data_IF_034058867478
#
_entry.id   IF_034058867478
#
_cell.length_a   1.000
_cell.length_b   1.000
_cell.length_c   1.000
_cell.angle_alpha   90.00
_cell.angle_beta   90.00
_cell.angle_gamma   90.00
#
_symmetry.space_group_name_H-M   'P 1'
#
loop_
_entity.id
_entity.type
_entity.pdbx_description
1 polymer ?
#
# COMPACT_ATOMS: atom_id res chain seq x y z
N UNK A 1 20.95 62.13 -7.73
CA UNK A 1 20.23 63.63 -8.40
C UNK A 1 20.55 63.56 -9.33
N UNK A 2 19.85 64.56 -10.72
CA UNK A 2 18.44 64.18 -10.24
C UNK A 2 17.43 63.62 -11.03
N UNK A 3 16.12 63.81 -11.36
CA UNK A 3 15.13 64.98 -11.11
C UNK A 3 13.28 64.40 -11.38
N UNK A 4 12.89 63.37 -10.85
CA UNK A 4 11.52 63.29 -10.49
C UNK A 4 10.57 64.16 -11.24
N UNK A 5 9.36 63.19 -11.97
CA UNK A 5 8.21 63.63 -12.32
C UNK A 5 7.15 64.85 -12.51
N UNK A 6 6.35 64.61 -13.27
CA UNK A 6 4.80 64.64 -12.92
C UNK A 6 4.25 63.68 -14.25
N UNK A 7 2.79 62.71 -14.23
CA UNK A 7 1.87 62.55 -13.05
C UNK A 7 0.91 62.79 -13.92
N UNK A 8 -0.11 61.61 -14.51
CA UNK A 8 -1.32 61.79 -14.91
C UNK A 8 -2.14 60.46 -14.28
N UNK A 9 -3.25 60.63 -14.30
CA UNK A 9 -4.06 59.77 -13.40
C UNK A 9 -4.92 59.12 -14.11
N UNK A 10 -5.04 57.70 -13.83
CA UNK A 10 -6.36 56.98 -13.99
C UNK A 10 -7.17 56.75 -15.43
N UNK A 11 -7.52 55.33 -15.72
CA UNK A 11 -8.61 54.80 -16.12
C UNK A 11 -8.42 53.73 -15.73
N UNK A 12 -9.26 52.93 -14.59
CA UNK A 12 -9.26 50.57 -14.21
C UNK A 12 -10.25 50.40 -15.81
N UNK A 13 -10.46 49.33 -16.60
CA UNK A 13 -11.33 48.40 -16.68
C UNK A 13 -12.20 48.01 -15.61
N UNK A 14 -13.19 48.65 -16.02
CA UNK A 14 -14.46 47.86 -15.21
C UNK A 14 -14.42 46.27 -14.89
N UNK A 15 -15.17 46.39 -13.87
CA UNK A 15 -15.61 44.43 -13.66
C UNK A 15 -16.10 43.93 -14.77
N UNK A 16 -16.23 43.13 -14.68
CA UNK A 16 -17.38 41.96 -15.76
C UNK A 16 -18.78 42.05 -14.89
N UNK A 17 -19.57 43.00 -16.13
CA UNK A 17 -21.48 42.60 -15.77
C UNK A 17 -21.59 41.20 -14.93
N UNK A 18 -21.92 40.76 -13.99
CA UNK A 18 -22.64 39.96 -13.06
C UNK A 18 -24.11 39.52 -13.78
N UNK A 19 -24.22 39.54 -14.80
CA UNK A 19 -25.63 38.88 -15.86
C UNK A 19 -25.47 37.99 -16.68
N UNK A 20 -23.81 37.45 -16.80
CA UNK A 20 -23.72 36.43 -17.69
C UNK A 20 -23.60 35.15 -16.80
N UNK A 21 -23.98 35.36 -15.58
CA UNK A 21 -24.19 33.41 -15.00
C UNK A 21 -25.38 32.57 -15.37
N UNK A 22 -25.66 32.18 -16.44
CA UNK A 22 -26.56 31.98 -16.90
C UNK A 22 -26.45 30.87 -17.72
N UNK A 23 -25.71 29.55 -17.24
CA UNK A 23 -25.65 28.25 -17.83
C UNK A 23 -24.66 27.35 -16.70
N UNK A 24 -25.61 26.47 -15.93
CA UNK A 24 -24.60 25.63 -14.88
C UNK A 24 -24.42 24.27 -16.34
N UNK A 25 -22.94 24.42 -17.03
CA UNK A 25 -22.24 23.35 -17.43
C UNK A 25 -22.00 22.16 -16.53
N UNK A 26 -23.14 21.75 -16.72
CA UNK A 26 -22.87 20.15 -15.93
C UNK A 26 -22.13 19.15 -16.76
N UNK A 27 -21.39 18.15 -15.72
CA UNK A 27 -20.52 17.54 -16.07
C UNK A 27 -19.06 18.28 -16.84
N UNK A 28 -17.91 18.53 -16.04
CA UNK A 28 -16.59 18.25 -16.67
C UNK A 28 -16.45 16.97 -16.94
N UNK A 29 -16.50 16.12 -17.84
CA UNK A 29 -16.04 14.90 -18.61
C UNK A 29 -14.72 14.96 -18.49
N UNK A 30 -13.84 14.64 -17.77
CA UNK A 30 -12.46 14.63 -17.56
C UNK A 30 -12.33 13.74 -18.61
N UNK A 31 -11.67 14.04 -20.03
CA UNK A 31 -11.34 12.81 -20.99
C UNK A 31 -10.73 12.04 -21.05
N UNK A 32 -11.00 11.36 -20.42
CA UNK A 32 -10.27 9.56 -20.35
C UNK A 32 -9.87 9.65 -21.49
N UNK A 33 -8.60 9.41 -22.25
CA UNK A 33 -7.78 9.28 -23.56
C UNK A 33 -8.32 7.78 -23.72
N UNK A 34 -8.96 7.63 -24.83
CA UNK A 34 -9.23 6.34 -25.16
C UNK A 34 -7.75 5.42 -25.57
N UNK A 35 -7.64 4.70 -24.64
CA UNK A 35 -6.56 3.78 -24.75
C UNK A 35 -6.90 2.19 -25.34
N UNK A 36 -6.39 2.16 -26.74
CA UNK A 36 -7.00 0.63 -27.15
C UNK A 36 -6.87 0.03 -25.67
N UNK A 37 -8.76 -0.59 -25.64
CA UNK A 37 -8.37 -1.25 -24.28
C UNK A 37 -6.79 -2.65 -24.31
N UNK A 38 -6.50 -2.46 -22.90
CA UNK A 38 -5.74 -3.64 -22.19
C UNK A 38 -4.83 -4.09 -22.60
N UNK A 39 -4.15 -3.27 -23.39
CA UNK A 39 -2.76 -3.77 -24.56
C UNK A 39 -1.38 -3.13 -23.90
N UNK A 40 -0.47 -4.08 -23.03
CA UNK A 40 0.74 -3.65 -23.33
C UNK A 40 0.87 -2.93 -24.02
N UNK A 41 1.91 -1.83 -23.53
CA UNK A 41 2.83 -0.81 -24.08
C UNK A 41 4.00 -2.06 -24.62
N UNK A 42 4.46 -1.61 -25.55
CA UNK A 42 5.86 -2.49 -26.47
C UNK A 42 6.98 -1.48 -25.75
N UNK A 43 7.48 -1.83 -24.60
CA UNK A 43 8.49 -0.99 -24.16
C UNK A 43 9.62 -1.61 -24.18
N UNK A 44 10.67 -0.57 -25.25
CA UNK A 44 12.30 -0.89 -24.91
C UNK A 44 12.92 -0.63 -23.88
N UNK A 45 14.04 -1.74 -23.32
CA UNK A 45 14.75 -1.57 -21.87
C UNK A 45 14.82 -2.70 -21.19
N UNK A 46 16.45 -3.23 -20.27
CA UNK A 46 16.44 -3.71 -19.92
C UNK A 46 15.77 -3.54 -18.37
N UNK A 47 16.21 -4.59 -17.28
CA UNK A 47 15.66 -4.66 -15.99
C UNK A 47 16.38 -3.47 -15.48
N UNK A 48 17.75 -3.57 -15.37
CA UNK A 48 18.62 -2.64 -15.09
C UNK A 48 18.18 -1.30 -15.33
N UNK A 49 17.90 -0.74 -16.59
CA UNK A 49 17.19 0.54 -17.12
C UNK A 49 16.17 1.23 -15.89
N UNK A 50 15.47 0.29 -15.68
CA UNK A 50 14.09 0.76 -15.27
C UNK A 50 14.64 1.10 -13.46
N UNK A 51 15.18 0.24 -12.97
CA UNK A 51 15.95 0.43 -11.70
C UNK A 51 16.82 1.83 -11.50
N UNK A 52 16.95 1.98 -12.13
CA UNK A 52 18.33 3.23 -12.66
C UNK A 52 17.12 5.04 -12.34
N UNK A 53 16.01 4.46 -12.72
CA UNK A 53 15.10 5.77 -12.80
C UNK A 53 14.81 5.83 -10.79
N UNK A 54 14.16 5.17 -10.55
CA UNK A 54 13.70 4.79 -8.72
C UNK A 54 15.44 5.41 -8.13
N UNK A 55 16.41 5.06 -8.59
CA UNK A 55 17.75 5.46 -7.81
C UNK A 55 17.79 6.73 -7.89
N UNK A 56 17.27 7.89 -9.16
CA UNK A 56 17.96 8.92 -9.52
C UNK A 56 17.22 10.36 -8.83
N UNK A 57 16.57 9.74 -7.91
CA UNK A 57 15.99 11.03 -7.28
C UNK A 57 15.90 11.40 -5.84
N UNK A 58 17.32 11.43 -5.49
CA UNK A 58 18.30 11.49 -4.64
C UNK A 58 18.75 13.22 -4.96
N UNK A 59 18.41 14.07 -3.85
CA UNK A 59 18.85 15.39 -4.58
C UNK A 59 20.50 15.65 -4.90
N UNK A 60 20.79 16.27 -5.72
CA UNK A 60 22.01 16.52 -6.13
C UNK A 60 22.95 16.89 -5.47
N UNK A 61 22.73 17.47 -4.73
CA UNK A 61 23.87 17.75 -3.68
C UNK A 61 24.20 17.33 -2.34
N UNK A 62 24.24 15.65 -2.24
CA UNK A 62 23.87 15.23 -1.05
C UNK A 62 25.22 14.08 -2.13
N UNK A 63 25.02 13.62 -3.35
CA UNK A 63 26.24 13.17 -3.99
C UNK A 63 27.37 13.68 -3.99
N UNK A 64 27.62 15.04 -3.77
CA UNK A 64 29.08 15.29 -3.92
C UNK A 64 29.90 15.31 -2.75
N UNK A 65 29.07 15.70 -1.43
CA UNK A 65 29.48 15.64 0.01
C UNK A 65 29.97 14.14 0.38
N UNK A 66 28.92 13.05 0.36
CA UNK A 66 28.97 11.53 0.28
C UNK A 66 30.58 11.29 -0.55
N UNK A 67 30.60 11.50 -1.87
CA UNK A 67 31.94 11.10 -2.35
C UNK A 67 33.67 12.16 -2.18
N UNK A 68 33.03 13.00 -1.11
CA UNK A 68 34.66 13.41 -0.61
C UNK A 68 34.87 12.71 0.96
N UNK A 69 33.70 12.29 1.44
CA UNK A 69 33.84 11.67 2.70
C UNK A 69 34.56 10.25 2.65
N UNK A 70 34.11 9.77 1.14
CA UNK A 70 34.51 8.04 0.96
C UNK A 70 35.93 8.34 0.73
N UNK A 71 36.32 9.05 0.26
CA UNK A 71 37.95 9.42 -0.23
C UNK A 71 38.87 9.42 0.46
N UNK A 72 38.28 9.65 1.65
CA UNK A 72 39.61 9.85 2.76
C UNK A 72 39.42 9.09 3.86
N UNK A 73 38.93 7.77 3.88
CA UNK A 73 39.02 6.77 4.73
C UNK A 73 39.74 5.65 4.22
N UNK A 74 40.18 5.51 2.91
CA UNK A 74 40.97 4.85 2.44
C UNK A 74 42.20 5.01 2.38
N UNK A 75 43.33 5.51 3.15
CA UNK A 75 44.21 5.54 3.26
C UNK A 75 44.81 6.00 4.92
N UNK A 76 44.73 4.51 5.70
CA UNK A 76 45.44 4.42 6.90
C UNK A 76 44.74 3.00 7.54
N UNK A 77 45.48 1.97 6.66
CA UNK A 77 45.34 0.48 7.40
C UNK A 77 46.35 0.24 7.27
N UNK A 78 47.49 0.06 8.02
CA UNK A 78 48.42 -0.75 8.83
C UNK A 78 49.01 -0.49 9.77
N UNK A 79 48.76 -2.23 10.75
CA UNK A 79 49.69 -2.23 11.69
C UNK A 79 49.13 -2.30 13.30
N UNK A 80 48.65 -3.83 13.58
CA UNK A 80 49.33 -4.63 14.91
C UNK A 80 49.05 -3.75 16.09
N UNK A 81 48.97 -4.00 17.37
CA UNK A 81 49.08 -5.96 17.66
C UNK A 81 48.85 -5.59 19.13
N UNK A 82 48.25 -6.77 19.83
CA UNK A 82 48.55 -6.97 21.48
C UNK A 82 47.60 -6.12 22.52
N UNK A 83 47.49 -6.56 23.51
CA UNK A 83 47.50 -6.82 24.96
C UNK A 83 46.92 -5.50 25.76
N UNK A 84 45.60 -6.37 26.48
CA UNK A 84 45.45 -6.44 28.26
C UNK A 84 45.52 -4.92 28.96
N UNK A 85 44.65 -5.39 29.90
CA UNK A 85 44.49 -4.81 30.97
C UNK A 85 43.70 -3.62 31.21
N UNK A 86 42.85 -3.58 32.59
CA UNK A 86 42.18 -2.42 33.78
C UNK A 86 41.21 -1.64 33.61
N UNK A 87 39.89 -2.10 33.94
CA UNK A 87 39.21 -1.19 34.86
C UNK A 87 40.05 -0.61 35.96
N UNK A 88 39.56 0.57 36.77
CA UNK A 88 38.33 0.71 37.54
C UNK A 88 37.56 2.05 37.58
N UNK A 89 36.07 1.81 38.11
CA UNK A 89 35.65 2.88 39.13
C UNK A 89 35.36 4.10 38.79
N UNK A 90 34.52 5.04 38.59
CA UNK A 90 33.81 5.65 40.04
C UNK A 90 32.62 6.06 39.05
N UNK A 91 31.42 6.16 40.39
CA UNK A 91 30.43 7.07 40.66
C UNK A 91 30.32 7.95 40.82
N UNK A 92 28.94 9.12 41.36
CA UNK A 92 27.69 9.20 41.34
C UNK A 92 27.01 10.37 40.85
N UNK A 93 26.38 10.44 40.89
CA UNK A 93 25.15 12.05 40.90
C UNK A 93 25.59 13.00 41.83
N UNK A 94 24.95 14.08 41.81
CA UNK A 94 23.90 14.60 42.36
C UNK A 94 22.48 15.18 42.29
N UNK A 95 21.23 15.18 42.79
CA UNK A 95 20.03 16.02 42.11
C UNK A 95 19.69 17.28 43.04
N UNK A 96 18.74 17.66 43.18
CA UNK A 96 18.24 19.01 44.07
C UNK A 96 17.91 20.39 43.12
N UNK A 97 17.16 21.04 43.59
CA UNK A 97 15.74 21.49 43.98
C UNK A 97 14.86 22.20 43.07
N UNK A 98 13.52 21.96 43.35
CA UNK A 98 12.56 22.81 42.89
C UNK A 98 12.73 24.56 43.83
N UNK A 99 11.65 25.54 43.95
CA UNK A 99 10.35 25.80 44.93
C UNK A 99 9.68 26.53 43.73
N UNK A 100 8.86 26.18 44.30
CA UNK A 100 7.04 27.10 44.22
C UNK A 100 7.10 28.18 44.08
N UNK A 101 6.11 29.22 43.65
CA UNK A 101 5.05 30.44 44.23
C UNK A 101 4.10 30.49 42.98
N UNK A 102 2.53 29.56 43.02
CA UNK A 102 1.97 30.54 43.53
C UNK A 102 0.70 31.67 43.15
N UNK A 103 -0.38 31.53 43.03
CA UNK A 103 -1.70 32.75 43.12
C UNK A 103 -1.63 33.21 41.70
N UNK A 104 -2.87 33.26 40.91
CA UNK A 104 -4.50 33.82 41.65
C UNK A 104 -5.69 33.78 41.04
N UNK A 105 -6.70 33.26 41.05
CA UNK A 105 -7.61 33.50 40.34
C UNK A 105 -8.55 34.77 40.47
N UNK A 106 -9.53 34.73 39.51
CA UNK A 106 -10.83 35.71 40.31
C UNK A 106 -12.01 35.09 39.52
N UNK A 107 -12.74 35.00 39.72
CA UNK A 107 -14.69 34.23 39.89
C UNK A 107 -15.67 35.17 39.52
N UNK A 108 -16.00 35.70 38.79
CA UNK A 108 -17.72 35.62 38.04
C UNK A 108 -17.74 37.43 38.56
N UNK A 109 -19.01 37.06 37.25
CA UNK A 109 -20.26 38.00 37.25
C UNK A 109 -20.96 37.63 35.63
N UNK A 110 -22.33 37.21 35.78
CA UNK A 110 -23.36 36.95 34.60
C UNK A 110 -23.96 38.37 34.53
N UNK A 111 -24.67 39.24 33.54
CA UNK A 111 -25.43 39.53 33.13
C UNK A 111 -26.90 39.10 32.44
N UNK A 112 -28.27 38.93 32.98
CA UNK A 112 -29.54 38.76 32.41
C UNK A 112 -29.43 39.26 31.31
N UNK A 113 -30.47 38.59 30.50
CA UNK A 113 -31.67 38.62 29.73
C UNK A 113 -31.77 40.03 28.60
N UNK A 114 -31.53 39.93 27.51
CA UNK A 114 -31.89 40.97 26.50
C UNK A 114 -32.70 39.79 24.94
N UNK A 115 -33.44 40.55 24.65
CA UNK A 115 -34.92 39.81 23.97
C UNK A 115 -34.00 39.56 22.92
N UNK A 116 -34.60 38.14 21.99
CA UNK A 116 -34.43 37.47 21.38
C UNK A 116 -34.90 38.35 19.69
N UNK A 117 -34.26 38.47 19.03
CA UNK A 117 -34.36 39.01 17.49
C UNK A 117 -35.05 37.62 16.38
N UNK A 118 -36.01 37.68 15.70
CA UNK A 118 -36.91 36.55 14.81
C UNK A 118 -35.73 36.26 13.69
N UNK A 119 -35.82 34.69 13.70
CA UNK A 119 -34.77 34.37 12.70
C UNK A 119 -35.47 34.90 11.11
N UNK A 120 -34.69 34.65 10.41
CA UNK A 120 -35.40 34.88 8.69
C UNK A 120 -35.46 33.97 8.12
N UNK A 121 -36.96 33.90 7.66
CA UNK A 121 -37.36 32.96 7.23
C UNK A 121 -36.65 31.89 5.80
N UNK A 122 -36.53 30.46 6.17
CA UNK A 122 -35.98 29.67 5.21
C UNK A 122 -36.34 29.81 3.87
N UNK A 123 -34.47 29.89 3.02
CA UNK A 123 -34.41 29.67 1.99
C UNK A 123 -35.68 28.33 1.11
N UNK A 124 -36.19 28.09 0.56
CA UNK A 124 -36.65 26.32 0.06
C UNK A 124 -34.99 25.75 -0.04
N UNK A 125 -34.90 24.40 0.58
CA UNK A 125 -33.98 23.41 0.24
C UNK A 125 -34.05 23.28 -0.85
N UNK A 126 -33.03 23.37 -1.78
CA UNK A 126 -32.83 22.47 -3.20
C UNK A 126 -32.93 21.02 -2.72
N UNK A 127 -34.10 20.28 -3.60
CA UNK A 127 -34.26 18.93 -3.53
C UNK A 127 -32.57 18.22 -3.27
N UNK A 128 -32.38 17.54 -2.15
CA UNK A 128 -31.04 16.38 -2.47
C UNK A 128 -30.89 15.89 -3.79
N UNK A 129 -29.51 15.83 -4.33
CA UNK A 129 -29.80 15.25 -5.84
C UNK A 129 -30.29 13.77 -5.68
N UNK A 130 -31.39 13.52 -6.69
CA UNK A 130 -31.66 12.62 -6.60
C UNK A 130 -30.54 11.27 -7.56
N UNK A 131 -29.73 10.43 -6.45
CA UNK A 131 -28.71 9.57 -6.90
C UNK A 131 -29.44 8.66 -8.39
N UNK A 132 -29.05 8.65 -9.85
CA UNK A 132 -29.56 7.64 -10.29
C UNK A 132 -29.08 6.44 -10.52
N UNK A 133 -29.75 6.02 -10.54
CA UNK A 133 -29.66 4.11 -10.19
C UNK A 133 -28.28 3.77 -11.11
N UNK A 134 -27.14 3.33 -10.09
CA UNK A 134 -26.57 2.71 -10.72
C UNK A 134 -26.34 1.74 -11.48
N UNK A 135 -25.72 1.80 -12.86
CA UNK A 135 -25.43 0.65 -13.78
C UNK A 135 -24.65 -0.18 -13.26
N UNK A 136 -25.37 -1.07 -12.46
CA UNK A 136 -25.25 -2.41 -12.07
C UNK A 136 -24.90 -3.71 -13.57
N UNK A 137 -24.92 -3.41 -14.76
CA UNK A 137 -24.67 -4.54 -15.70
C UNK A 137 -22.60 -4.67 -15.49
N UNK A 138 -22.22 -4.23 -15.18
CA UNK A 138 -20.62 -4.68 -14.80
C UNK A 138 -20.55 -6.20 -15.77
N UNK A 139 -20.13 -6.15 -16.59
CA UNK A 139 -19.40 -7.66 -16.79
C UNK A 139 -18.37 -8.49 -16.20
N UNK A 140 -18.51 -8.65 -14.98
CA UNK A 140 -17.67 -9.59 -14.12
C UNK A 140 -18.02 -10.69 -13.98
N UNK A 141 -16.64 -11.18 -14.63
CA UNK A 141 -16.70 -12.64 -15.53
C UNK A 141 -16.47 -13.69 -14.29
N UNK A 142 -17.70 -14.86 -13.94
CA UNK A 142 -16.64 -16.18 -12.99
C UNK A 142 -15.61 -16.42 -13.80
N UNK A 143 -15.02 -16.54 -12.75
CA UNK A 143 -13.54 -17.49 -12.92
C UNK A 143 -13.94 -18.79 -13.54
N UNK A 144 -13.60 -19.34 -13.73
CA UNK A 144 -13.68 -20.95 -14.67
C UNK A 144 -13.19 -21.99 -13.56
N UNK A 145 -13.77 -22.83 -13.31
CA UNK A 145 -13.35 -23.78 -12.43
C UNK A 145 -12.34 -24.81 -13.21
N UNK A 146 -10.94 -24.90 -12.43
CA UNK A 146 -9.91 -25.15 -12.67
C UNK A 146 -9.38 -26.69 -12.24
N UNK A 147 -9.05 -27.62 -12.86
CA UNK A 147 -9.56 -29.14 -12.57
C UNK A 147 -7.48 -29.03 -12.21
N UNK A 148 -7.03 -27.93 -11.19
CA UNK A 148 -6.09 -28.49 -10.82
C UNK A 148 -4.80 -27.61 -11.65
N UNK A 149 -4.95 -27.29 -12.38
CA UNK A 149 -3.96 -26.84 -13.44
C UNK A 149 -4.27 -25.07 -13.62
N UNK A 150 -2.93 -23.99 -14.15
CA UNK A 150 -3.58 -22.84 -14.25
C UNK A 150 -3.72 -22.82 -15.61
N UNK A 151 -4.85 -22.23 -15.34
CA UNK A 151 -5.88 -21.74 -16.71
C UNK A 151 -5.45 -20.15 -17.00
N UNK A 152 -5.35 -19.76 -18.64
CA UNK A 152 -5.47 -18.16 -18.54
C UNK A 152 -6.51 -17.86 -19.32
N UNK A 153 -6.99 -17.06 -18.53
CA UNK A 153 -8.41 -15.82 -18.11
C UNK A 153 -8.32 -15.02 -19.43
N UNK A 154 -7.05 -14.23 -19.25
CA UNK A 154 -6.56 -12.93 -20.24
C UNK A 154 -5.73 -13.08 -20.60
N UNK A 155 -4.99 -12.20 -21.50
CA UNK A 155 -4.07 -12.13 -21.92
C UNK A 155 -2.72 -11.76 -20.61
N UNK A 156 -1.69 -12.21 -20.20
CA UNK A 156 -1.08 -11.95 -19.25
C UNK A 156 -2.04 -12.40 -17.24
N UNK A 157 -3.08 -12.67 -17.82
CA UNK A 157 -3.84 -12.89 -16.21
C UNK A 157 -3.70 -14.51 -16.61
N UNK A 158 -3.28 -15.07 -14.82
CA UNK A 158 -3.41 -16.58 -15.21
C UNK A 158 -4.58 -17.14 -13.61
N UNK A 159 -5.36 -17.81 -13.45
CA UNK A 159 -5.24 -18.61 -12.59
C UNK A 159 -5.19 -19.87 -12.08
N UNK A 160 -4.72 -20.28 -11.00
CA UNK A 160 -4.24 -21.56 -10.38
C UNK A 160 -4.99 -22.23 -8.76
N UNK A 161 -5.66 -23.13 -8.79
CA UNK A 161 -5.89 -23.87 -7.86
C UNK A 161 -4.86 -24.87 -7.15
N UNK A 162 -4.08 -24.18 -5.97
CA UNK A 162 -3.07 -25.10 -5.38
C UNK A 162 -3.16 -25.83 -4.04
N UNK A 163 -2.83 -27.12 -3.19
CA UNK A 163 -3.04 -27.92 -2.22
C UNK A 163 -2.31 -27.03 -1.05
N UNK A 164 -1.63 -27.61 -0.19
CA UNK A 164 -0.43 -27.90 0.41
C UNK A 164 1.08 -27.66 -0.03
N UNK A 165 1.84 -26.53 -0.04
CA UNK A 165 2.77 -25.79 -0.84
C UNK A 165 3.96 -25.55 0.07
N UNK A 166 3.87 -26.71 1.48
CA UNK A 166 5.21 -26.67 2.28
C UNK A 166 5.34 -25.72 3.31
N UNK A 167 4.23 -24.82 2.97
CA UNK A 167 4.71 -22.99 3.98
C UNK A 167 5.25 -24.17 6.05
N UNK A 168 4.56 -25.31 6.25
CA UNK A 168 4.81 -25.60 7.75
C UNK A 168 6.23 -25.96 7.55
N UNK A 169 6.67 -26.61 6.45
CA UNK A 169 7.78 -27.33 6.85
C UNK A 169 9.53 -26.11 6.53
N UNK A 170 8.75 -25.20 5.98
CA UNK A 170 9.50 -23.43 5.99
C UNK A 170 9.59 -22.95 7.23
N UNK A 171 8.20 -23.08 7.59
CA UNK A 171 8.38 -22.27 9.02
C UNK A 171 9.05 -23.25 10.17
N UNK A 172 9.30 -24.72 10.35
CA UNK A 172 10.00 -25.62 10.89
C UNK A 172 11.20 -25.75 10.23
N UNK A 173 11.56 -25.09 9.88
CA UNK A 173 13.19 -24.73 9.55
C UNK A 173 13.61 -23.21 9.63
N UNK A 174 12.81 -22.71 10.18
CA UNK A 174 12.94 -21.29 11.03
C UNK A 174 12.80 -19.89 10.30
N UNK A 175 12.19 -20.53 8.96
CA UNK A 175 12.10 -19.70 7.68
C UNK A 175 13.26 -19.39 6.54
N UNK A 176 13.31 -17.53 6.53
CA UNK A 176 14.03 -17.29 5.53
C UNK A 176 14.12 -15.78 6.17
N UNK A 177 15.57 -15.57 6.07
CA UNK A 177 16.07 -14.08 6.10
C UNK A 177 16.47 -13.41 4.95
N UNK A 178 16.36 -13.83 3.84
CA UNK A 178 16.11 -13.24 2.46
C UNK A 178 15.92 -13.81 1.76
N UNK A 179 15.30 -13.40 0.43
CA UNK A 179 14.57 -13.57 -0.72
C UNK A 179 15.34 -15.06 -1.45
N UNK A 180 16.47 -15.09 -1.40
CA UNK A 180 17.91 -15.76 -1.47
C UNK A 180 17.18 -16.93 -0.50
N UNK A 181 16.95 -16.60 0.22
CA UNK A 181 16.49 -18.19 1.45
C UNK A 181 15.52 -18.90 0.85
N UNK A 182 14.77 -18.42 1.07
CA UNK A 182 12.77 -19.00 -0.13
C UNK A 182 13.12 -19.53 -1.40
N UNK A 183 13.61 -18.89 -1.78
CA UNK A 183 14.35 -19.58 -3.20
C UNK A 183 15.16 -20.63 -3.11
N UNK A 184 16.08 -20.76 -2.37
CA UNK A 184 16.90 -21.68 -2.17
C UNK A 184 15.77 -23.28 -1.49
N UNK A 185 15.29 -22.64 -0.28
CA UNK A 185 13.86 -23.53 0.45
C UNK A 185 13.10 -24.47 -0.98
N UNK A 186 12.55 -23.28 -1.92
CA UNK A 186 11.66 -23.68 -3.36
C UNK A 186 12.45 -24.61 -3.88
N UNK A 187 13.56 -24.04 -4.22
CA UNK A 187 14.65 -25.75 -4.94
C UNK A 187 14.96 -26.61 -4.61
N UNK A 188 14.63 -27.11 -3.21
CA UNK A 188 14.94 -28.15 -2.62
C UNK A 188 13.73 -28.82 -2.39
N UNK A 189 12.41 -28.22 -2.30
CA UNK A 189 11.07 -28.50 -2.08
C UNK A 189 10.92 -29.29 -3.64
N UNK A 190 10.85 -28.42 -4.65
CA UNK A 190 10.23 -28.13 -5.96
C UNK A 190 11.60 -29.50 -6.85
N UNK A 191 12.71 -29.70 -6.07
CA UNK A 191 14.01 -29.94 -7.23
C UNK A 191 14.14 -29.94 -8.52
N UNK A 192 14.13 -28.00 -8.65
CA UNK A 192 13.97 -27.30 -9.68
C UNK A 192 15.41 -26.63 -8.97
N UNK A 193 16.74 -26.45 -9.72
CA UNK A 193 17.56 -26.02 -9.31
C UNK A 193 17.57 -24.60 -9.72
N UNK A 194 17.24 -24.36 -10.78
CA UNK A 194 17.21 -23.22 -11.42
C UNK A 194 15.86 -21.86 -11.04
N UNK A 195 15.62 -21.81 -9.67
CA UNK A 195 14.67 -20.83 -9.21
C UNK A 195 15.93 -19.75 -8.90
N UNK A 196 15.52 -18.38 -9.04
CA UNK A 196 16.10 -17.07 -8.61
C UNK A 196 14.54 -16.15 -8.86
N UNK A 197 14.52 -14.79 -7.86
CA UNK A 197 13.29 -14.38 -7.60
C UNK A 197 13.95 -12.85 -8.21
N UNK A 198 13.37 -11.90 -8.74
CA UNK A 198 13.83 -10.43 -9.47
C UNK A 198 13.39 -9.50 -8.38
N UNK A 199 14.51 -8.44 -8.30
CA UNK A 199 13.77 -7.18 -7.38
C UNK A 199 12.73 -5.98 -8.33
N UNK A 200 11.62 -5.63 -8.18
CA UNK A 200 11.11 -4.73 -8.28
C UNK A 200 9.80 -3.91 -7.42
N UNK A 201 10.09 -2.45 -7.34
CA UNK A 201 9.57 -1.98 -6.03
C UNK A 201 8.33 -0.84 -6.29
N UNK A 202 6.81 -1.38 -5.76
CA UNK A 202 5.87 -0.72 -6.70
C UNK A 202 5.46 0.06 -5.73
N UNK A 203 4.27 1.18 -6.63
CA UNK A 203 3.27 1.89 -5.78
C UNK A 203 1.99 1.10 -5.39
N UNK A 204 1.03 1.18 -4.24
CA UNK A 204 0.09 0.55 -4.08
C UNK A 204 -0.65 1.46 -3.56
N UNK A 205 -2.11 1.74 -2.81
CA UNK A 205 -3.21 1.77 -2.18
C UNK A 205 -4.09 1.17 -1.80
N UNK A 206 -4.87 1.06 -1.19
CA UNK A 206 -5.90 0.34 0.01
C UNK A 206 -6.93 1.01 0.64
N UNK A 207 -8.33 0.43 0.38
CA UNK A 207 -9.20 1.05 1.46
C UNK A 207 -10.04 0.00 1.98
N UNK A 208 -10.70 0.07 3.26
CA UNK A 208 -11.52 -0.59 3.78
C UNK A 208 -12.20 0.23 4.40
N UNK A 209 -13.50 -0.85 4.22
CA UNK A 209 -14.91 -0.50 4.49
C UNK A 209 -15.97 -0.99 5.03
N UNK A 210 -16.82 -0.69 5.74
CA UNK A 210 -18.34 -1.23 6.29
C UNK A 210 -19.21 -0.65 5.37
N UNK A 211 -19.97 -1.92 5.04
CA UNK A 211 -21.30 -0.98 4.07
C UNK A 211 -22.39 -1.47 4.82
N UNK A 212 -23.74 -0.55 4.09
CA UNK A 212 -25.14 -0.14 5.03
C UNK A 212 -25.69 -1.57 5.44
N UNK A 213 -25.71 -2.87 5.27
CA UNK A 213 -26.07 -3.88 5.80
C UNK A 213 -25.00 -4.75 6.52
N UNK A 214 -23.81 -4.13 7.23
CA UNK A 214 -22.68 -4.65 7.89
C UNK A 214 -21.93 -5.38 7.54
N UNK A 215 -22.05 -5.94 5.82
CA UNK A 215 -20.43 -6.35 5.21
C UNK A 215 -19.40 -5.36 5.33
N UNK A 216 -18.10 -6.55 4.84
CA UNK A 216 -16.73 -5.86 5.30
C UNK A 216 -16.31 -6.02 3.84
N UNK A 217 -15.34 -5.18 3.46
CA UNK A 217 -14.98 -5.10 2.05
C UNK A 217 -13.51 -4.31 2.16
N UNK A 218 -12.88 -5.02 1.39
CA UNK A 218 -11.41 -4.55 1.06
C UNK A 218 -11.02 -4.01 -0.18
N UNK A 219 -10.07 -3.08 -0.24
CA UNK A 219 -10.01 -3.16 -2.09
C UNK A 219 -8.35 -2.66 -1.67
N UNK A 220 -8.03 -3.25 -3.26
CA UNK A 220 -6.19 -2.55 -3.16
C UNK A 220 -6.00 -2.48 -4.62
N UNK A 221 -5.19 -1.06 -5.22
CA UNK A 221 -5.03 -1.05 -6.22
C UNK A 221 -3.28 -1.69 -5.80
N UNK A 222 -2.66 -2.09 -7.06
CA UNK A 222 -1.13 -2.24 -7.25
C UNK A 222 -0.50 -1.74 -8.60
N UNK A 223 0.07 -0.52 -8.15
CA UNK A 223 0.60 -0.27 -9.33
C UNK A 223 2.19 -0.88 -9.82
N UNK A 224 1.98 -1.00 -10.67
CA UNK A 224 3.32 -1.54 -11.17
C UNK A 224 3.61 -1.11 -13.03
N UNK A 225 4.54 -1.42 -13.94
CA UNK A 225 4.89 -1.88 -15.45
C UNK A 225 3.94 -3.11 -15.65
N UNK A 226 3.19 -3.35 -17.28
CA UNK A 226 2.75 -4.63 -17.38
C UNK A 226 3.37 -5.75 -16.83
N UNK A 227 2.73 -6.89 -16.55
CA UNK A 227 3.03 -7.87 -15.88
C UNK A 227 2.43 -9.07 -16.13
N UNK A 228 3.11 -10.39 -15.99
CA UNK A 228 2.32 -11.77 -15.67
C UNK A 228 2.19 -12.21 -14.48
N UNK A 229 0.44 -11.67 -14.20
CA UNK A 229 -0.44 -11.91 -12.74
C UNK A 229 -0.45 -12.84 -12.61
N UNK A 230 -0.67 -13.60 -11.66
CA UNK A 230 -1.26 -15.10 -11.53
C UNK A 230 -2.70 -14.97 -9.93
N UNK A 231 -3.41 -15.14 -10.36
CA UNK A 231 -4.76 -15.28 -9.18
C UNK A 231 -4.32 -16.73 -8.60
N UNK A 232 -4.27 -16.72 -7.48
CA UNK A 232 -4.20 -18.26 -6.75
C UNK A 232 -4.98 -18.25 -5.77
N UNK A 233 -5.46 -19.71 -5.73
CA UNK A 233 -6.45 -20.25 -4.56
C UNK A 233 -5.82 -21.30 -3.83
N UNK A 234 -5.54 -21.07 -2.41
CA UNK A 234 -4.02 -22.05 -1.86
C UNK A 234 -5.36 -22.79 -1.03
N UNK A 235 -5.26 -23.84 -1.01
CA UNK A 235 -6.00 -24.67 0.38
C UNK A 235 -4.68 -25.51 0.86
N UNK A 236 -4.06 -24.78 2.31
CA UNK A 236 -2.84 -25.60 2.74
C UNK A 236 -3.96 -26.56 3.34
N UNK A 237 -2.75 -28.14 4.26
CA UNK A 237 -3.61 -29.01 4.71
C UNK A 237 -3.42 -28.57 5.95
N UNK A 238 -2.67 -27.25 6.76
CA UNK A 238 -2.56 -27.29 7.90
C UNK A 238 -2.67 -25.63 8.62
N UNK A 239 -3.83 -25.16 7.61
CA UNK A 239 -3.62 -23.42 7.44
C UNK A 239 -5.11 -22.97 6.84
N UNK A 240 -5.25 -21.85 6.64
CA UNK A 240 -7.07 -21.70 6.26
C UNK A 240 -6.49 -21.44 4.19
N UNK A 241 -7.73 -21.60 3.86
CA UNK A 241 -7.89 -21.48 2.44
C UNK A 241 -7.91 -19.79 1.66
N UNK A 242 -7.22 -19.40 1.15
CA UNK A 242 -7.17 -18.35 0.66
C UNK A 242 -7.08 -18.10 -1.05
N UNK A 243 -7.50 -16.78 -0.97
CA UNK A 243 -6.89 -15.90 -2.21
C UNK A 243 -6.00 -15.40 -1.97
N UNK A 244 -4.72 -15.09 -3.15
CA UNK A 244 -3.63 -14.51 -2.92
C UNK A 244 -3.46 -13.92 -4.65
N UNK A 245 -3.27 -12.46 -4.88
CA UNK A 245 -2.51 -11.95 -6.13
C UNK A 245 -1.36 -11.72 -6.08
N UNK A 246 -0.28 -12.68 -7.81
CA UNK A 246 1.07 -12.56 -7.47
C UNK A 246 1.70 -11.99 -8.80
N UNK A 247 2.45 -11.41 -8.60
CA UNK A 247 3.16 -10.92 -10.22
C UNK A 247 4.45 -11.84 -10.13
N UNK A 248 4.19 -12.97 -10.95
CA UNK A 248 4.23 -14.18 -11.87
C UNK A 248 6.20 -13.32 -12.22
N UNK A 249 6.25 -11.96 -12.58
CA UNK A 249 7.42 -11.77 -13.27
C UNK A 249 8.73 -11.77 -12.07
N UNK A 250 8.12 -11.49 -10.92
CA UNK A 250 9.16 -11.56 -9.73
C UNK A 250 9.72 -13.17 -9.55
N UNK A 251 8.80 -14.36 -9.99
CA UNK A 251 8.87 -15.16 -9.51
C UNK A 251 9.75 -15.87 -11.37
N UNK A 252 10.00 -15.56 -12.66
CA UNK A 252 10.41 -16.05 -13.42
C UNK A 252 10.80 -14.77 -14.66
N UNK A 253 11.81 -13.92 -14.24
CA UNK A 253 12.78 -13.10 -14.45
C UNK A 253 14.17 -13.77 -14.71
N UNK A 254 14.34 -14.79 -13.55
CA UNK A 254 15.93 -15.25 -13.77
C UNK A 254 15.51 -17.24 -13.56
N UNK A 255 13.90 -17.15 -13.93
CA UNK A 255 13.94 -19.14 -14.06
C UNK A 255 12.64 -19.38 -15.07
N UNK A 256 13.60 -20.23 -15.60
CA UNK A 256 12.34 -21.10 -16.77
C UNK A 256 11.69 -21.89 -15.73
N UNK A 257 10.46 -21.59 -14.62
CA UNK A 257 10.11 -22.71 -14.54
C UNK A 257 8.79 -23.33 -15.04
N UNK A 258 8.90 -24.25 -14.61
CA UNK A 258 7.52 -25.03 -15.42
C UNK A 258 6.30 -24.50 -14.63
N UNK A 259 5.38 -24.33 -16.00
CA UNK A 259 4.02 -24.39 -15.18
C UNK A 259 3.41 -25.27 -14.32
N UNK A 260 4.18 -26.13 -14.46
CA UNK A 260 3.41 -27.17 -13.06
C UNK A 260 3.47 -26.71 -11.35
N UNK A 261 4.68 -26.15 -11.67
CA UNK A 261 5.64 -25.29 -10.25
C UNK A 261 4.90 -24.32 -10.01
N UNK A 262 4.86 -23.61 -10.26
CA UNK A 262 4.18 -22.12 -10.10
C UNK A 262 3.40 -22.03 -9.67
N UNK A 263 2.53 -22.62 -9.28
CA UNK A 263 1.12 -22.33 -8.23
C UNK A 263 1.73 -22.50 -7.10
N UNK A 264 2.82 -23.68 -6.75
CA UNK A 264 3.40 -24.38 -5.43
C UNK A 264 4.35 -23.28 -4.96
N UNK A 265 5.42 -22.43 -6.15
CA UNK A 265 5.85 -21.32 -5.70
C UNK A 265 5.55 -20.03 -5.58
N UNK A 266 4.58 -19.69 -6.17
CA UNK A 266 3.73 -18.63 -6.20
C UNK A 266 3.03 -18.66 -4.99
N UNK A 267 2.78 -19.34 -4.23
CA UNK A 267 2.49 -19.65 -2.88
C UNK A 267 3.43 -18.22 -1.43
N UNK A 268 4.80 -18.80 -2.30
CA UNK A 268 5.73 -17.56 -1.29
C UNK A 268 6.19 -16.17 -1.59
N UNK A 269 5.42 -15.83 -2.81
CA UNK A 269 5.29 -14.59 -3.00
C UNK A 269 3.32 -13.80 -3.42
N UNK A 270 3.05 -13.98 -2.40
CA UNK A 270 1.65 -13.12 -2.77
C UNK A 270 2.03 -11.76 -2.17
N UNK A 271 1.55 -11.16 -2.95
CA UNK A 271 1.44 -9.60 -2.47
C UNK A 271 0.00 -8.78 -1.85
N UNK A 272 -1.40 -9.37 -2.27
CA UNK A 272 -2.28 -9.37 -1.35
C UNK A 272 -3.05 -10.66 -1.27
N UNK A 273 -4.22 -10.74 -0.38
CA UNK A 273 -5.22 -11.94 -0.43
C UNK A 273 -6.06 -11.87 0.93
N UNK A 274 -7.40 -12.84 0.68
CA UNK A 274 -8.36 -12.30 1.71
C UNK A 274 -8.18 -14.72 1.73
N UNK A 275 -8.16 -14.49 3.05
CA UNK A 275 -8.44 -16.11 4.08
C UNK A 275 -9.92 -16.42 4.17
N UNK A 276 -10.47 -17.13 4.17
CA UNK A 276 -11.72 -18.24 5.11
C UNK A 276 -11.96 -17.75 5.86
N UNK A 277 -11.15 -16.86 6.73
CA UNK A 277 -11.99 -16.03 8.13
C UNK A 277 -12.08 -14.85 8.24
N UNK A 278 -12.07 -13.88 6.65
CA UNK A 278 -12.18 -12.68 6.33
C UNK A 278 -10.93 -11.70 6.12
N UNK A 279 -9.66 -12.66 6.84
CA UNK A 279 -8.89 -11.61 6.87
C UNK A 279 -8.38 -11.45 5.71
N UNK A 280 -8.03 -9.99 5.44
CA UNK A 280 -7.55 -9.37 4.04
C UNK A 280 -6.54 -8.84 4.61
N UNK A 281 -5.35 -9.02 3.47
CA UNK A 281 -3.84 -8.11 3.47
C UNK A 281 -3.33 -7.77 2.21
N UNK A 282 -2.55 -6.90 2.57
CA UNK A 282 -1.67 -6.51 1.23
C UNK A 282 -0.56 -5.93 2.19
N UNK A 283 0.66 -5.79 0.81
CA UNK A 283 1.86 -5.01 1.68
C UNK A 283 2.10 -4.06 0.50
N UNK A 284 2.44 -2.65 0.77
CA UNK A 284 2.38 -1.61 0.16
C UNK A 284 3.67 -0.85 0.27
N UNK A 285 4.35 -0.61 -1.08
CA UNK A 285 5.81 0.19 -0.36
C UNK A 285 5.67 1.17 0.12
N UNK A 286 6.83 2.11 0.71
CA UNK A 286 7.11 3.31 0.90
C UNK A 286 8.45 3.50 0.25
N UNK A 287 8.23 4.93 -0.26
CA UNK A 287 9.68 5.48 -0.72
C UNK A 287 10.46 5.97 -0.08
N UNK A 288 10.96 5.08 0.92
CA UNK A 288 11.95 5.30 1.54
C UNK A 288 13.31 4.81 1.46
N UNK A 289 14.58 5.27 1.97
CA UNK A 289 16.17 4.21 1.59
C UNK A 289 16.29 3.35 2.89
N UNK A 290 15.59 3.60 4.10
CA UNK A 290 15.39 2.85 4.73
C UNK A 290 14.95 1.41 4.77
N UNK A 291 15.53 0.04 5.25
CA UNK A 291 15.21 -1.29 5.34
C UNK A 291 15.18 -2.30 6.59
N UNK A 292 13.78 -2.80 6.43
CA UNK A 292 13.82 -4.30 7.54
C UNK A 292 14.40 -5.21 7.42
N UNK A 293 15.13 -4.81 8.44
CA UNK A 293 16.20 -6.47 8.80
C UNK A 293 16.30 -6.51 9.86
N UNK A 294 15.10 -6.93 10.98
CA UNK A 294 15.28 -7.09 11.88
C UNK A 294 16.07 -8.55 12.47
N UNK A 295 16.76 -8.36 13.64
CA UNK A 295 17.58 -9.74 14.17
C UNK A 295 17.32 -9.44 15.82
N UNK A 296 17.33 -10.49 15.95
CA UNK A 296 16.68 -11.36 17.41
C UNK A 296 16.81 -12.70 17.46
N UNK A 297 16.70 -13.90 18.40
CA UNK A 297 16.33 -15.14 18.52
C UNK A 297 15.25 -15.31 17.74
N UNK A 298 14.40 -14.80 17.24
CA UNK A 298 13.10 -15.20 16.58
C UNK A 298 13.14 -15.57 15.16
N UNK A 299 12.56 -16.85 14.69
CA UNK A 299 12.13 -17.34 12.98
C UNK A 299 12.17 -15.51 12.31
N UNK A 300 12.33 -16.47 10.98
CA UNK A 300 12.63 -15.23 10.39
C UNK A 300 11.42 -15.21 9.00
N UNK A 301 11.02 -14.08 8.80
CA UNK A 301 10.64 -13.94 7.78
C UNK A 301 10.98 -13.30 6.58
N UNK A 302 10.09 -13.26 5.05
CA UNK A 302 11.12 -12.00 4.00
C UNK A 302 9.21 -11.30 4.28
N UNK A 303 9.34 -10.24 3.45
CA UNK A 303 7.83 -9.77 3.11
C UNK A 303 6.80 -10.62 2.66
N UNK A 304 6.83 -11.53 2.06
CA UNK A 304 5.83 -12.34 0.81
C UNK A 304 5.45 -13.25 1.90
N UNK A 305 6.81 -14.05 2.22
CA UNK A 305 6.49 -14.78 3.09
C UNK A 305 5.58 -14.68 4.50
N UNK A 306 5.66 -13.61 5.22
CA UNK A 306 4.70 -13.02 6.42
C UNK A 306 3.15 -12.78 5.38
N UNK A 307 3.31 -12.39 4.18
CA UNK A 307 1.76 -12.03 3.81
C UNK A 307 1.00 -14.21 4.35
N UNK A 308 1.87 -14.59 3.31
CA UNK A 308 1.69 -16.13 3.68
C UNK A 308 1.10 -16.83 4.50
N UNK A 309 2.18 -16.25 5.85
CA UNK A 309 1.55 -16.80 6.96
C UNK A 309 0.58 -16.47 7.71
N UNK A 310 0.42 -14.84 7.57
CA UNK A 310 -0.81 -14.21 7.82
C UNK A 310 -2.15 -14.82 7.24
N UNK A 311 -2.05 -15.34 6.00
CA UNK A 311 -3.23 -15.75 5.15
C UNK A 311 -3.96 -17.52 5.78
N UNK A 312 -2.47 -17.91 5.96
CA UNK A 312 -2.00 -19.46 6.93
C UNK A 312 -2.98 -19.39 8.03
N UNK A 313 -2.64 -18.69 8.87
CA UNK A 313 -2.75 -18.87 10.34
C UNK A 313 -3.27 -17.58 11.31
N UNK A 314 -3.86 -16.87 10.45
CA UNK A 314 -4.61 -15.01 11.53
C UNK A 314 -5.96 -15.32 10.93
N UNK A 315 -6.76 -15.15 11.82
CA UNK A 315 -8.55 -15.06 11.63
C UNK A 315 -8.83 -13.67 11.24
N UNK A 316 -7.87 -12.80 12.43
CA UNK A 316 -8.28 -11.80 12.88
C UNK A 316 -7.05 -10.86 12.90
N UNK A 317 -7.11 -9.41 12.56
CA UNK A 317 -5.83 -8.55 12.38
C UNK A 317 -5.45 -8.99 13.92
N UNK A 318 -5.60 -8.51 15.38
CA UNK A 318 -5.47 -9.45 16.71
C UNK A 318 -4.01 -10.32 16.24
N UNK A 319 -5.05 -11.25 16.14
CA UNK A 319 -4.28 -12.65 15.93
C UNK A 319 -3.08 -12.23 14.45
N UNK A 320 -3.19 -11.69 13.36
CA UNK A 320 -2.36 -11.26 12.42
C UNK A 320 -0.34 -10.60 13.37
N UNK A 321 -1.40 -9.37 13.84
CA UNK A 321 -0.31 -8.72 14.92
C UNK A 321 0.53 -9.21 15.74
N UNK A 322 -0.45 -10.73 16.45
CA UNK A 322 0.41 -11.84 17.45
C UNK A 322 1.53 -12.61 16.54
N UNK A 323 0.82 -12.61 15.51
CA UNK A 323 2.31 -13.52 14.57
C UNK A 323 3.22 -12.57 13.84
N UNK A 324 3.18 -11.64 13.69
CA UNK A 324 4.21 -10.70 13.20
C UNK A 324 5.10 -10.28 14.54
N UNK A 325 4.74 -10.41 15.21
CA UNK A 325 5.51 -10.01 16.45
C UNK A 325 6.43 -11.10 16.89
N UNK A 326 5.76 -12.14 16.49
CA UNK A 326 6.68 -13.57 16.86
C UNK A 326 7.97 -14.16 15.90
N UNK A 327 8.12 -12.91 14.59
CA UNK A 327 9.33 -13.34 13.76
C UNK A 327 10.20 -11.81 13.52
N UNK A 328 10.94 -12.24 12.79
CA UNK A 328 11.72 -10.99 12.53
C UNK A 328 11.55 -11.21 10.90
N UNK A 329 11.22 -9.63 10.82
CA UNK A 329 10.96 -9.13 9.47
C UNK A 329 12.15 -8.71 8.88
N UNK A 330 12.79 -9.63 7.66
CA UNK A 330 13.31 -9.01 6.32
C UNK A 330 12.82 -8.37 5.13
N UNK A 331 12.63 -7.31 4.87
CA UNK A 331 12.15 -6.31 3.66
C UNK A 331 12.61 -7.00 2.55
N UNK A 332 11.49 -7.60 2.03
CA UNK A 332 12.47 -8.30 0.52
C UNK A 332 12.55 -7.27 -0.48
N UNK A 333 13.76 -7.70 -1.22
CA UNK A 333 14.80 -6.77 -1.75
C UNK A 333 15.36 -5.22 -1.50
N UNK A 334 15.56 -5.55 -0.31
CA UNK A 334 15.83 -4.10 0.72
C UNK A 334 14.43 -2.93 0.68
N UNK A 335 13.69 -3.14 -0.03
CA UNK A 335 12.30 -2.42 0.00
C UNK A 335 11.89 -2.20 1.33
N UNK A 336 11.65 -0.61 1.66
CA UNK A 336 10.71 -0.48 2.86
C UNK A 336 9.34 -1.13 2.26
N UNK A 337 8.74 -1.27 3.21
CA UNK A 337 7.34 -2.01 3.26
C UNK A 337 6.30 -1.70 4.44
N UNK A 338 4.93 -1.78 4.25
CA UNK A 338 4.39 -1.37 5.27
C UNK A 338 2.93 -2.71 5.06
N UNK A 339 2.33 -3.04 5.66
CA UNK A 339 1.24 -4.06 5.53
C UNK A 339 -0.72 -3.40 6.11
N UNK A 340 -1.07 -3.31 4.86
CA UNK A 340 -2.59 -3.17 5.40
C UNK A 340 -3.14 -4.30 5.58
N UNK A 341 -4.13 -4.41 7.14
CA UNK A 341 -4.74 -5.30 7.66
C UNK A 341 -6.21 -5.06 7.91
N UNK A 342 -7.37 -5.86 7.23
CA UNK A 342 -8.57 -5.53 7.89
C UNK A 342 -9.00 -7.20 7.95
N UNK A 343 -9.94 -7.08 9.16
CA UNK A 343 -11.00 -8.47 9.28
C UNK A 343 -12.55 -8.40 9.71
N UNK A 344 -12.99 -9.32 9.45
CA UNK A 344 -14.49 -9.12 9.61
C UNK A 344 -15.29 -8.99 10.49
N UNK A 345 -14.11 -8.52 11.58
CA UNK A 345 -15.17 -7.66 13.04
C UNK A 345 -15.09 -5.81 12.40
N UNK A 346 -14.35 -5.40 11.19
CA UNK A 346 -14.22 -4.06 10.49
C UNK A 346 -12.85 -3.22 11.72
N UNK A 347 -12.03 -3.99 11.80
CA UNK A 347 -11.06 -3.73 12.20
C UNK A 347 -9.99 -3.41 10.94
N UNK A 348 -9.72 -1.97 10.93
CA UNK A 348 -8.66 -2.16 9.29
C UNK A 348 -6.76 -1.45 10.47
N UNK A 349 -5.76 -1.76 10.12
CA UNK A 349 -4.63 -1.32 10.17
C UNK A 349 -3.71 -1.31 9.51
N UNK A 350 -2.59 -0.23 9.52
CA UNK A 350 -1.63 -0.35 9.29
C UNK A 350 -0.49 -0.87 9.85
N UNK A 351 0.72 -1.49 9.25
CA UNK A 351 1.61 -2.23 10.25
C UNK A 351 3.09 -1.84 9.47
N UNK A 352 3.61 -1.12 10.28
CA UNK A 352 4.79 -0.14 9.61
C UNK A 352 6.47 -0.76 10.61
N UNK A 353 7.37 -0.54 9.90
CA UNK A 353 8.84 -0.80 10.50
C UNK A 353 9.49 0.20 10.52
N UNK A 354 9.49 0.97 12.00
CA UNK A 354 10.31 2.42 11.84
C UNK A 354 11.28 1.80 13.42
N UNK A 355 13.11 2.28 12.78
CA UNK A 355 13.87 1.95 13.76
C UNK A 355 13.97 0.21 13.95
N UNK A 356 13.69 -0.52 13.28
CA UNK A 356 13.38 -1.89 13.53
C UNK A 356 12.26 -2.75 14.43
N UNK A 357 11.61 -1.54 14.73
CA UNK A 357 10.24 -1.92 15.82
C UNK A 357 9.28 -1.69 14.60
N UNK A 358 8.07 -2.35 15.20
CA UNK A 358 6.97 -2.67 14.53
C UNK A 358 5.66 -1.79 15.49
N UNK A 359 5.39 -0.73 14.41
CA UNK A 359 4.69 0.45 15.03
C UNK A 359 2.96 -0.22 14.37
N UNK A 360 2.14 0.18 14.57
CA UNK A 360 0.64 -0.15 14.71
C UNK A 360 -0.27 1.33 14.45
N UNK A 361 -0.86 1.61 13.04
CA UNK A 361 -1.40 2.48 13.44
C UNK A 361 -3.21 2.26 13.13
N UNK A 362 -4.44 2.55 13.67
CA UNK A 362 -5.60 2.15 12.98
C UNK A 362 -5.69 3.28 11.86
N UNK A 363 -6.14 2.98 10.62
CA UNK A 363 -6.72 3.29 9.44
C UNK A 363 -7.43 2.82 8.63
N UNK A 364 -8.41 3.02 8.16
CA UNK A 364 -9.12 2.26 6.77
C UNK A 364 -8.55 2.73 5.42
N UNK A 365 -7.19 3.54 4.92
CA UNK A 365 -6.65 4.18 3.96
C UNK A 365 -5.63 4.03 4.18
N UNK A 366 -4.60 3.19 3.29
CA UNK A 366 -3.42 3.21 3.33
C UNK A 366 -2.76 3.45 1.60
N UNK A 367 -1.88 4.26 1.50
CA UNK A 367 -1.12 4.53 0.39
C UNK A 367 0.69 4.44 0.74
N UNK A 368 1.66 4.96 -0.21
CA UNK A 368 3.16 4.72 -0.39
C UNK A 368 3.59 5.62 0.66
N UNK A 369 3.40 6.16 1.75
CA UNK A 369 3.90 6.90 2.66
C UNK A 369 4.12 6.39 4.08
N UNK A 370 4.93 6.84 5.48
CA UNK A 370 4.21 6.44 6.68
C UNK A 370 3.33 7.66 7.42
N UNK A 371 2.47 6.63 7.88
CA UNK A 371 1.40 7.45 8.79
C UNK A 371 1.71 6.86 10.45
N UNK A 372 2.85 6.45 11.05
CA UNK A 372 3.09 6.36 12.35
C UNK A 372 3.57 7.74 12.48
N UNK A 373 3.45 8.31 13.77
CA UNK A 373 3.49 9.29 14.27
C UNK A 373 5.43 9.14 14.50
N UNK A 374 6.13 10.36 14.06
CA UNK A 374 7.53 10.85 14.59
C UNK A 374 8.32 11.12 13.52
N UNK A 375 9.86 10.48 13.40
CA UNK A 375 10.47 11.52 12.43
C UNK A 375 10.05 10.64 11.10
N UNK A 376 9.78 10.03 10.92
CA UNK A 376 9.69 9.54 9.66
C UNK A 376 7.79 9.48 9.17
N UNK A 377 6.82 10.05 9.68
CA UNK A 377 5.55 10.87 9.41
C UNK A 377 5.56 11.55 8.24
N UNK A 378 4.85 10.88 7.02
CA UNK A 378 4.68 11.35 5.67
C UNK A 378 5.71 11.17 4.97
N UNK A 379 7.02 10.35 5.03
CA UNK A 379 7.75 9.76 4.28
C UNK A 379 7.52 9.36 3.08
N UNK A 380 6.99 9.59 2.44
CA UNK A 380 6.80 8.95 0.42
C UNK A 380 6.34 10.20 -0.41
N UNK A 381 6.11 9.50 -1.97
CA UNK A 381 6.05 10.61 -2.67
C UNK A 381 4.32 11.21 -2.83
N UNK A 382 4.89 12.36 -3.00
CA UNK A 382 3.52 13.60 -3.47
C UNK A 382 2.67 13.19 -4.00
N UNK A 383 2.65 12.12 -5.10
CA UNK A 383 1.78 11.28 -5.41
C UNK A 383 0.85 10.61 -4.84
N UNK A 384 1.48 9.72 -3.74
CA UNK A 384 0.75 8.83 -3.18
C UNK A 384 0.19 9.71 -1.61
N UNK A 385 0.43 10.90 -1.52
CA UNK A 385 -0.20 11.77 -0.22
C UNK A 385 -1.50 12.12 -1.30
N UNK A 386 -1.05 12.95 -2.52
CA UNK A 386 -2.27 13.07 -3.54
C UNK A 386 -3.66 12.08 -3.61
N UNK A 387 -3.32 10.56 -4.03
CA UNK A 387 -3.93 9.62 -3.82
C UNK A 387 -4.60 9.45 -2.06
N UNK A 388 -3.93 9.31 -1.00
CA UNK A 388 -4.44 9.35 0.07
C UNK A 388 -5.39 10.61 0.28
N UNK A 389 -5.31 11.35 -0.40
CA UNK A 389 -6.26 12.89 0.05
C UNK A 389 -7.58 12.02 -0.67
N UNK A 390 -7.26 11.68 -1.92
CA UNK A 390 -8.77 11.36 -2.67
C UNK A 390 -9.08 10.38 -1.82
N UNK A 391 -9.07 9.18 -1.57
CA UNK A 391 -8.97 8.17 -0.87
C UNK A 391 -10.09 8.84 0.57
N UNK A 392 -9.45 9.85 1.44
CA UNK A 392 -9.59 10.21 2.22
C UNK A 392 -11.46 11.30 2.05
N UNK A 393 -11.00 11.90 1.56
CA UNK A 393 -12.18 12.71 0.50
C UNK A 393 -13.61 11.50 0.63
N UNK A 394 -13.52 10.58 -0.69
CA UNK A 394 -14.22 9.20 -0.75
C UNK A 394 -14.70 8.83 0.34
N UNK A 395 -14.15 8.54 1.84
CA UNK A 395 -14.27 7.83 2.92
C UNK A 395 -15.00 8.84 3.64
N UNK A 396 -14.26 10.22 4.00
CA UNK A 396 -15.74 11.82 4.47
C UNK A 396 -16.72 11.68 3.64
N UNK A 397 -16.96 11.37 2.84
CA UNK A 397 -18.08 11.30 2.23
C UNK A 397 -19.15 10.15 2.14
N UNK A 398 -18.39 9.16 2.11
CA UNK A 398 -19.51 7.34 2.72
C UNK A 398 -18.89 7.11 3.80
N UNK A 399 -20.36 7.60 5.22
CA UNK A 399 -20.26 6.53 6.59
C UNK A 399 -20.05 5.43 5.93
N UNK A 400 -20.74 5.03 5.21
CA UNK A 400 -20.51 3.10 4.83
C UNK A 400 -20.16 3.17 3.11
N UNK A 401 -19.80 2.28 3.12
CA UNK A 401 -19.33 1.39 1.57
C UNK A 401 -19.53 0.33 1.06
N UNK A 402 -20.34 0.05 0.31
CA UNK A 402 -20.16 -1.15 -0.18
C UNK A 402 -18.99 -1.49 -1.27
N UNK A 403 -19.24 -3.02 -1.75
CA UNK A 403 -18.15 -3.29 -2.88
C UNK A 403 -18.00 -2.48 -4.33
N UNK A 404 -19.10 -2.02 -4.18
CA UNK A 404 -18.74 -0.77 -5.86
C UNK A 404 -18.60 0.89 -5.16
N UNK A 405 -19.25 0.98 -4.23
CA UNK A 405 -18.40 2.37 -3.78
C UNK A 405 -16.82 2.35 -3.21
N UNK A 406 -16.38 1.18 -2.67
CA UNK A 406 -14.95 1.11 -2.72
C UNK A 406 -14.42 0.92 -4.04
N UNK A 407 -14.91 -0.36 -4.62
CA UNK A 407 -14.44 0.03 -6.64
C UNK A 407 -14.42 1.49 -7.12
N UNK A 408 -15.31 2.59 -6.70
CA UNK A 408 -15.04 3.86 -7.30
C UNK A 408 -14.12 4.48 -6.46
N UNK A 409 -13.96 4.24 -5.21
CA UNK A 409 -12.38 5.17 -4.21
C UNK A 409 -11.71 4.49 -5.45
N UNK A 410 -11.32 3.01 -5.73
CA UNK A 410 -9.72 2.75 -6.21
C UNK A 410 -9.94 3.13 -7.52
N UNK A 411 -10.82 3.64 -8.40
CA UNK A 411 -10.90 3.82 -9.98
C UNK A 411 -10.69 5.35 -9.41
N UNK A 412 -11.04 6.69 -8.50
CA UNK A 412 -10.38 7.53 -8.12
C UNK A 412 -8.90 7.34 -8.10
N UNK A 413 -8.18 6.56 -7.14
CA UNK A 413 -7.13 6.28 -6.50
C UNK A 413 -6.46 5.69 -7.47
N UNK A 414 -6.40 5.59 -8.98
CA UNK A 414 -5.81 4.59 -9.73
C UNK A 414 -4.11 5.45 -10.48
N UNK A 415 -2.98 5.16 -10.63
CA UNK A 415 -2.02 5.53 -11.31
C UNK A 415 -2.22 6.61 -11.77
N UNK A 416 -3.18 6.47 -13.08
CA UNK A 416 -3.14 7.41 -14.18
C UNK A 416 -3.52 8.49 -13.73
N UNK A 417 -4.39 8.21 -12.64
CA UNK A 417 -5.23 10.08 -12.51
C UNK A 417 -4.12 10.46 -12.27
N UNK A 418 -3.03 10.40 -11.22
CA UNK A 418 -1.61 11.48 -10.51
C UNK A 418 -0.42 10.86 -11.33
N UNK A 419 -0.20 10.26 -12.40
CA UNK A 419 0.54 9.97 -13.25
C UNK A 419 0.59 9.84 -14.85
N UNK A 420 0.35 10.79 -16.04
CA UNK A 420 0.44 10.69 -16.92
C UNK A 420 1.48 9.30 -17.52
N UNK A 421 2.76 9.29 -16.91
CA UNK A 421 3.13 8.27 -18.12
C UNK A 421 3.11 7.09 -18.26
N UNK A 422 2.83 6.27 -19.40
CA UNK A 422 2.14 5.33 -20.17
C UNK A 422 3.06 4.01 -19.63
N UNK A 423 4.41 4.25 -19.60
CA UNK A 423 4.92 3.19 -19.00
C UNK A 423 5.14 2.31 -17.67
N UNK A 424 4.42 2.87 -16.76
CA UNK A 424 3.59 2.68 -15.11
C UNK A 424 1.76 3.05 -15.74
N UNK A 425 1.13 2.45 -14.72
CA UNK A 425 -0.17 2.08 -14.31
C UNK A 425 -0.74 1.31 -13.23
N UNK A 426 -1.80 1.52 -12.69
CA UNK A 426 -2.54 0.25 -11.82
C UNK A 426 -2.63 -0.72 -12.81
N UNK A 427 -1.84 -2.07 -12.60
CA UNK A 427 -1.64 -3.21 -13.05
C UNK A 427 -2.79 -4.35 -12.68
N UNK A 428 -3.05 -4.40 -11.43
CA UNK A 428 -3.99 -4.74 -10.97
C UNK A 428 -5.31 -4.06 -9.72
N UNK A 429 -6.61 -3.83 -9.71
CA UNK A 429 -7.19 -3.45 -8.69
C UNK A 429 -7.89 -4.92 -8.04
N UNK A 430 -8.22 -4.78 -7.06
CA UNK A 430 -8.58 -6.02 -6.19
C UNK A 430 -9.99 -5.86 -5.66
N UNK A 431 -10.86 -6.28 -5.42
CA UNK A 431 -12.10 -5.99 -4.00
C UNK A 431 -12.03 -7.39 -3.54
N UNK A 432 -11.90 -7.71 -2.10
CA UNK A 432 -12.34 -8.34 -1.04
C UNK A 432 -13.47 -8.07 -0.79
N UNK A 433 -14.53 -9.24 -0.72
CA UNK A 433 -16.08 -8.82 0.04
C UNK A 433 -15.31 -10.09 1.08
N UNK A 434 -14.76 -9.59 2.56
CA UNK A 434 -14.77 -10.34 3.78
C UNK A 434 -15.58 -11.04 3.91
N UNK A 435 -16.99 -10.87 4.03
CA UNK A 435 -18.06 -11.35 4.46
C UNK A 435 -18.60 -12.79 3.52
N UNK A 436 -18.87 -12.61 2.04
CA UNK A 436 -19.30 -13.37 1.04
C UNK A 436 -17.77 -13.96 0.71
N UNK A 437 -16.56 -13.51 1.23
CA UNK A 437 -15.51 -14.25 0.95
C UNK A 437 -15.04 -14.79 -0.94
N UNK A 438 -15.79 -13.59 -1.80
CA UNK A 438 -15.81 -13.22 -3.07
C UNK A 438 -14.25 -12.27 -3.46
N UNK A 439 -13.80 -12.56 -4.31
CA UNK A 439 -13.17 -11.59 -4.63
C UNK A 439 -13.00 -11.41 -6.19
N UNK A 440 -12.97 -9.78 -6.48
CA UNK A 440 -13.21 -9.88 -8.06
C UNK A 440 -11.55 -8.62 -8.11
N UNK A 441 -11.08 -8.84 -9.44
CA UNK A 441 -10.13 -8.73 -9.80
C UNK A 441 -10.56 -7.57 -11.06
N UNK A 442 -10.05 -6.53 -11.74
CA UNK A 442 -9.94 -5.28 -12.76
C UNK A 442 -8.15 -5.33 -12.72
N UNK A 443 -7.89 -5.59 -14.50
CA UNK A 443 -6.32 -5.37 -14.73
C UNK A 443 -6.53 -3.97 -15.43
N UNK A 444 -5.41 -3.37 -15.18
CA UNK A 444 -4.81 -2.28 -16.32
C UNK A 444 -5.99 -0.96 -16.65
N UNK A 445 -6.19 -0.84 -14.99
CA UNK A 445 -7.44 0.07 -14.98
C UNK A 445 -9.10 0.12 -15.78
N UNK A 446 -8.92 -1.38 -16.17
CA UNK A 446 -10.45 -1.52 -16.64
C UNK A 446 -11.20 -2.22 -15.72
N UNK A 447 -12.12 -1.35 -15.21
CA UNK A 447 -12.96 -1.66 -14.36
C UNK A 447 -14.64 -1.74 -15.12
N UNK A 448 -14.35 -1.95 -16.18
CA UNK A 448 -15.65 -2.30 -16.58
C UNK A 448 -15.59 -4.23 -17.25
N UNK A 449 -14.55 -4.36 -16.82
CA UNK A 449 -14.21 -6.06 -16.80
C UNK A 449 -13.64 -6.55 -15.97
N UNK A 450 -14.40 -7.48 -14.77
CA UNK A 450 -13.89 -7.86 -13.60
C UNK A 450 -13.57 -9.47 -13.67
N UNK A 451 -12.91 -10.37 -12.98
CA UNK A 451 -12.87 -11.65 -12.80
C UNK A 451 -12.83 -11.49 -11.85
N UNK A 452 -13.97 -12.82 -11.41
CA UNK A 452 -14.72 -12.77 -9.34
C UNK A 452 -14.72 -14.20 -9.18
N UNK A 453 -14.32 -14.42 -8.30
CA UNK A 453 -14.46 -15.75 -7.86
C UNK A 453 -14.69 -16.08 -5.91
N UNK A 454 -15.02 -17.11 -5.86
CA UNK A 454 -15.60 -17.11 -4.27
C UNK A 454 -15.04 -18.78 -3.76
N UNK A 455 -14.33 -17.96 -2.62
CA UNK A 455 -13.67 -18.70 -1.90
C UNK A 455 -14.59 -20.32 -1.67
N UNK A 456 -13.62 -21.57 -1.84
CA UNK A 456 -14.50 -22.62 -1.03
C UNK A 456 -15.45 -23.29 -2.34
N UNK A 457 -15.96 -22.20 -3.12
CA UNK A 457 -16.61 -22.75 -4.01
C UNK A 457 -16.51 -23.17 -5.68
#
# INVERSE_FOLDING_TARGET
>A
MPGMKPGAFRFSPSPPDPRESGRVRTKAEIPVPEREGGRCPKIPGSPDDRMQKYRKDLPMNLRRTVSLLLASLLLSGAFASCNNTDAPSEEPAPAVSDPAEQQQEPEEQSPADAPSDPEPAGTPEDPAPTEEPRDESLHDSPIPASDGGMVELDKNLFYAKTGDCGFSAFLAGGGASSDAEVVAFLSSLLKAPELDFASVGAGCSTYAAESADGGRVFGRNFDWSCSQVLLLETHPSDGYASFSTVNLDFLRESANLPKEVLPTASCYAPLDGLNEKGLAVSVNMISDSARIAQKSDKPDLTTTTAVRLLLDRAATVDEALELLGTYDLHGSYDMMIHFALADASGRAVDVEYVGQEMVVVETRILTNFYLAEGEKHGIGSEESHRRYDALEAFLNAHEKADIYDVRDALFTARESAFDPDPSEGTEWSVLYDQTNLTATWYRRENFDQGWTAKLGG
#
